data_IF_095886448395
#
_entry.id   IF_095886448395
#
_cell.length_a   1.000
_cell.length_b   1.000
_cell.length_c   1.000
_cell.angle_alpha   90.00
_cell.angle_beta   90.00
_cell.angle_gamma   90.00
#
_symmetry.space_group_name_H-M   'P 1'
#
loop_
_entity.id
_entity.type
_entity.pdbx_description
1 polymer ?
#
# COMPACT_ATOMS: atom_id res chain seq x y z
N UNK A 1 -5.26 -23.53 -0.57
CA UNK A 1 -6.29 -22.42 -0.52
C UNK A 1 -5.98 -21.02 -1.28
N UNK A 2 -7.42 -21.32 -2.84
CA UNK A 2 -7.80 -19.89 -3.63
C UNK A 2 -7.59 -18.62 -2.70
N UNK A 3 -8.18 -19.04 -1.75
CA UNK A 3 -9.08 -17.43 -1.27
C UNK A 3 -8.43 -16.89 -0.28
N UNK A 4 -7.15 -16.85 0.12
CA UNK A 4 -6.27 -16.16 0.94
C UNK A 4 -5.50 -14.87 0.75
N UNK A 5 -5.91 -14.67 -0.61
CA UNK A 5 -5.54 -13.34 -0.66
C UNK A 5 -7.36 -12.15 -0.52
N UNK A 6 -8.35 -13.08 -1.08
CA UNK A 6 -9.74 -12.15 -0.49
C UNK A 6 -9.74 -11.83 1.04
N UNK A 7 -9.09 -13.04 1.76
CA UNK A 7 -9.35 -12.85 3.17
C UNK A 7 -8.08 -11.92 3.82
N UNK A 8 -7.20 -11.89 3.18
CA UNK A 8 -6.19 -10.59 3.08
C UNK A 8 -6.60 -9.19 2.66
N UNK A 9 -7.66 -9.84 2.36
CA UNK A 9 -7.84 -7.80 1.81
C UNK A 9 -8.85 -7.57 2.82
N UNK A 10 -9.69 -8.62 3.41
CA UNK A 10 -10.84 -7.72 4.13
C UNK A 10 -10.02 -7.43 5.37
N UNK A 11 -8.73 -8.67 5.67
CA UNK A 11 -8.19 -8.18 7.29
C UNK A 11 -7.39 -6.62 7.13
N UNK A 12 -6.88 -6.64 5.41
CA UNK A 12 -6.43 -5.01 5.42
C UNK A 12 -7.44 -3.85 5.33
N UNK A 13 -8.79 -3.77 4.79
CA UNK A 13 -9.56 -3.07 5.01
C UNK A 13 -9.85 -2.24 6.10
N UNK A 14 -10.01 -2.92 7.22
CA UNK A 14 -9.65 -1.69 8.37
C UNK A 14 -8.74 -1.10 8.72
N UNK A 15 -7.38 -1.10 8.03
CA UNK A 15 -6.30 -0.05 8.13
C UNK A 15 -6.59 1.02 6.88
N UNK A 16 -7.43 0.55 5.44
CA UNK A 16 -7.83 1.87 4.96
C UNK A 16 -8.85 2.70 5.26
N UNK A 17 -9.63 2.12 5.93
CA UNK A 17 -10.94 2.61 6.59
C UNK A 17 -10.23 3.82 8.03
N UNK A 18 -9.11 3.38 8.87
CA UNK A 18 -8.35 4.16 9.71
C UNK A 18 -7.81 5.11 8.71
N UNK A 19 -7.16 5.09 7.81
CA UNK A 19 -6.52 5.82 6.94
C UNK A 19 -6.78 6.85 6.30
N UNK A 20 -8.46 6.51 6.28
CA UNK A 20 -9.58 7.43 4.98
C UNK A 20 -9.85 8.22 6.28
N UNK A 21 -10.38 8.05 7.31
CA UNK A 21 -10.68 8.66 8.56
C UNK A 21 -9.40 9.62 9.17
N UNK A 22 -8.47 9.29 9.33
CA UNK A 22 -7.41 9.54 9.32
C UNK A 22 -7.38 10.80 8.25
N UNK A 23 -6.91 10.85 7.39
CA UNK A 23 -6.92 12.00 5.82
C UNK A 23 -8.07 12.94 6.42
N UNK A 24 -9.35 12.67 6.43
CA UNK A 24 -10.48 13.40 6.60
C UNK A 24 -9.83 14.40 8.28
N UNK A 25 -9.36 13.79 8.93
CA UNK A 25 -9.11 15.04 10.76
C UNK A 25 -8.48 15.88 9.52
N UNK A 26 -7.14 15.10 8.56
CA UNK A 26 -5.80 15.96 8.65
C UNK A 26 -6.27 16.86 7.01
N UNK A 27 -7.47 16.84 6.72
CA UNK A 27 -8.03 17.95 5.45
C UNK A 27 -7.97 18.90 5.51
N UNK A 28 -7.87 19.92 6.65
CA UNK A 28 -7.27 21.26 7.51
C UNK A 28 -5.90 21.17 6.51
N UNK A 29 -4.93 20.24 6.61
CA UNK A 29 -3.63 20.06 6.77
C UNK A 29 -3.71 19.67 4.95
N UNK A 30 -4.12 19.48 4.10
CA UNK A 30 -4.49 19.15 2.88
C UNK A 30 -3.43 17.28 2.49
N UNK A 31 -3.25 17.24 3.38
CA UNK A 31 -2.59 15.77 4.01
C UNK A 31 -3.11 15.04 3.75
N UNK A 32 -2.92 13.76 3.01
CA UNK A 32 -3.69 12.42 2.74
C UNK A 32 -2.96 11.28 3.67
N UNK A 33 -3.22 10.49 4.87
CA UNK A 33 -2.43 9.51 5.01
C UNK A 33 -3.13 8.45 4.08
N UNK A 34 -1.69 7.62 3.80
CA UNK A 34 -1.55 6.58 2.81
C UNK A 34 -1.32 5.42 3.23
N UNK A 35 -1.88 4.05 3.26
CA UNK A 35 -1.28 2.69 3.44
C UNK A 35 -0.96 1.73 2.77
N UNK A 36 -2.17 2.05 1.55
CA UNK A 36 -2.00 0.81 0.50
C UNK A 36 -0.91 0.45 -0.13
N UNK A 37 0.52 0.82 -0.02
CA UNK A 37 1.63 0.63 -0.47
C UNK A 37 2.13 -0.03 0.52
N UNK A 38 1.99 0.18 1.94
CA UNK A 38 2.78 -0.46 2.88
C UNK A 38 2.19 -2.01 3.06
N UNK A 39 0.79 -2.13 2.71
CA UNK A 39 0.17 -3.05 3.21
C UNK A 39 0.15 -4.11 2.06
N UNK A 40 1.33 -3.86 0.89
CA UNK A 40 1.42 -5.50 -0.06
C UNK A 40 2.92 -6.03 0.66
N UNK A 41 3.56 -5.33 1.98
CA UNK A 41 4.81 -5.64 2.15
C UNK A 41 4.52 -7.36 3.15
N UNK A 42 4.03 -7.75 3.94
CA UNK A 42 3.61 -8.91 4.86
C UNK A 42 3.21 -9.55 3.56
N UNK A 43 1.95 -9.26 2.61
CA UNK A 43 1.88 -10.80 1.90
C UNK A 43 2.87 -10.77 0.04
N UNK A 44 3.14 -9.91 0.49
CA UNK A 44 4.35 -9.87 -0.88
C UNK A 44 5.67 -11.14 -0.74
N UNK A 45 5.93 -11.41 0.48
CA UNK A 45 6.59 -12.80 1.37
C UNK A 45 5.80 -14.18 1.45
N UNK A 46 4.29 -14.29 1.25
CA UNK A 46 4.14 -15.55 1.59
C UNK A 46 2.62 -15.88 0.58
N UNK A 47 1.86 -15.31 -0.30
CA UNK A 47 0.99 -15.14 -1.25
C UNK A 47 1.75 -15.89 -2.09
N UNK A 48 1.02 -16.51 -3.58
CA UNK A 48 1.49 -16.62 -4.59
C UNK A 48 1.38 -15.72 -5.74
N UNK A 49 2.45 -15.66 -6.41
CA UNK A 49 2.35 -13.92 -7.37
C UNK A 49 0.79 -13.66 -7.81
N UNK A 50 -0.16 -14.27 -8.08
CA UNK A 50 -1.40 -14.26 -9.06
C UNK A 50 -1.97 -14.01 -7.66
N UNK A 51 -2.01 -14.47 -6.65
CA UNK A 51 -2.56 -13.85 -5.51
C UNK A 51 -2.29 -12.69 -4.79
N UNK A 52 -0.92 -12.07 -5.34
CA UNK A 52 -0.63 -10.97 -4.85
C UNK A 52 -1.22 -9.93 -5.58
N UNK A 53 -0.95 -10.13 -7.05
CA UNK A 53 -1.49 -9.40 -8.13
C UNK A 53 -2.86 -9.08 -7.70
N UNK A 54 -3.66 -9.99 -7.75
CA UNK A 54 -5.01 -9.36 -7.28
C UNK A 54 -5.24 -9.22 -6.20
N UNK A 55 -4.68 -9.06 -5.16
CA UNK A 55 -4.85 -8.43 -3.80
C UNK A 55 -4.74 -6.92 -4.29
N UNK A 56 -3.17 -6.83 -4.72
CA UNK A 56 -2.85 -5.46 -4.72
C UNK A 56 -3.72 -4.26 -5.59
N UNK A 57 -4.28 -4.97 -6.79
CA UNK A 57 -5.14 -4.50 -7.49
C UNK A 57 -6.59 -4.26 -6.79
N UNK A 58 -7.40 -4.88 -6.52
CA UNK A 58 -8.25 -4.85 -5.26
C UNK A 58 -7.97 -3.65 -4.40
N UNK A 59 -6.57 -3.60 -3.53
CA UNK A 59 -6.42 -2.39 -2.68
C UNK A 59 -6.36 -1.35 -3.23
N UNK A 60 -5.65 -1.01 -4.91
CA UNK A 60 -5.78 0.09 -5.18
C UNK A 60 -7.43 0.54 -5.83
N UNK A 61 -7.83 -0.15 -6.23
CA UNK A 61 -9.46 -0.05 -6.57
C UNK A 61 -10.22 0.44 -5.58
N UNK A 62 -9.94 -0.37 -4.39
CA UNK A 62 -10.91 0.21 -2.81
C UNK A 62 -10.47 1.44 -2.70
N UNK A 63 -9.33 1.90 -2.80
CA UNK A 63 -8.59 2.86 -2.57
C UNK A 63 -9.17 4.40 -3.96
N UNK A 64 -9.20 4.09 -4.75
CA UNK A 64 -9.55 5.04 -5.97
C UNK A 64 -11.18 4.98 -5.92
N UNK A 65 -11.77 4.16 -5.54
CA UNK A 65 -13.22 4.69 -4.73
C UNK A 65 -13.61 5.50 -3.38
N UNK A 66 -12.42 5.38 -3.27
CA UNK A 66 -12.60 6.15 -1.68
C UNK A 66 -11.96 7.71 -1.93
N UNK A 67 -11.38 7.58 -3.29
CA UNK A 67 -10.51 9.55 -3.20
C UNK A 67 -10.60 9.79 -4.88
N UNK A 68 -10.76 10.75 -5.53
CA UNK A 68 -11.27 11.34 -6.63
C UNK A 68 -9.54 11.02 -7.22
N UNK A 69 -9.38 10.04 -8.10
CA UNK A 69 -8.33 9.78 -9.01
C UNK A 69 -8.61 9.11 -10.20
N UNK A 70 -8.15 8.91 -11.24
CA UNK A 70 -8.74 8.37 -12.31
C UNK A 70 -8.36 6.66 -12.39
N UNK A 71 -9.60 6.01 -12.93
CA UNK A 71 -9.44 4.62 -12.67
C UNK A 71 -8.70 4.23 -13.13
N UNK A 72 -8.00 3.54 -12.08
CA UNK A 72 -7.37 2.64 -12.51
C UNK A 72 -5.64 2.59 -12.19
N UNK A 73 -5.35 4.14 -12.07
CA UNK A 73 -4.06 4.60 -11.78
C UNK A 73 -3.18 3.75 -10.60
N UNK A 74 -3.84 3.54 -9.50
CA UNK A 74 -3.31 3.76 -8.77
C UNK A 74 -3.41 1.76 -8.54
N UNK A 75 -4.61 1.72 -8.76
CA UNK A 75 -4.57 0.03 -9.10
C UNK A 75 -3.99 -0.96 -10.36
N UNK A 76 -3.21 -0.17 -11.05
CA UNK A 76 -1.88 -0.72 -12.14
C UNK A 76 -0.69 -0.40 -11.30
N UNK A 77 -0.77 0.62 -10.70
CA UNK A 77 0.55 0.97 -9.95
C UNK A 77 0.90 -0.28 -8.39
N UNK A 78 0.20 -0.45 -8.19
CA UNK A 78 -0.14 -1.68 -7.16
C UNK A 78 0.53 -2.70 -7.56
N UNK A 79 -0.46 -3.28 -8.65
CA UNK A 79 -0.13 -4.42 -9.23
C UNK A 79 1.30 -4.45 -9.87
N UNK A 80 2.22 -3.77 -10.45
CA UNK A 80 3.18 -3.22 -10.49
C UNK A 80 4.33 -3.52 -9.98
N UNK A 81 4.22 -2.65 -8.58
CA UNK A 81 5.06 -3.11 -7.18
C UNK A 81 4.84 -4.42 -6.64
N UNK A 82 3.52 -5.04 -6.63
CA UNK A 82 3.37 -6.73 -6.46
C UNK A 82 4.29 -7.19 -7.01
N UNK A 83 4.17 -6.81 -8.24
CA UNK A 83 5.05 -8.19 -9.12
C UNK A 83 6.47 -7.73 -8.70
N UNK A 84 6.92 -6.39 -8.72
CA UNK A 84 8.29 -6.09 -8.59
C UNK A 84 8.85 -7.08 -7.30
N UNK A 85 7.76 -6.94 -5.80
CA UNK A 85 8.17 -7.22 -4.68
C UNK A 85 8.22 -8.78 -4.91
N UNK A 86 7.22 -9.47 -5.27
CA UNK A 86 6.53 -10.86 -5.50
C UNK A 86 8.22 -11.01 -6.07
N UNK A 87 8.91 -10.37 -7.30
CA UNK A 87 10.48 -11.39 -7.25
C UNK A 87 11.44 -11.07 -6.49
N UNK A 88 11.60 -9.94 -5.43
CA UNK A 88 12.73 -9.44 -4.58
C UNK A 88 12.20 -9.94 -3.27
N UNK A 89 11.36 -11.17 -3.34
CA UNK A 89 11.47 -11.38 -2.05
C UNK A 89 12.57 -12.05 -1.22
N UNK A 90 13.68 -12.45 -1.42
CA UNK A 90 14.73 -12.41 -0.37
C UNK A 90 15.37 -11.04 -0.03
N UNK A 91 15.40 -9.58 -0.61
CA UNK A 91 15.37 -8.76 0.26
C UNK A 91 14.04 -8.04 0.80
N UNK A 92 13.25 -8.99 1.01
CA UNK A 92 11.86 -8.86 1.99
C UNK A 92 12.04 -9.55 3.57
N UNK A 93 13.27 -10.70 3.52
CA UNK A 93 13.47 -11.18 4.75
C UNK A 93 13.55 -10.42 5.83
N UNK A 94 14.49 -9.43 5.81
CA UNK A 94 15.19 -9.02 6.87
C UNK A 94 14.17 -7.81 7.67
N UNK A 95 14.01 -7.57 8.80
CA UNK A 95 13.10 -6.16 9.10
C UNK A 95 13.56 -4.99 8.43
N UNK A 96 15.39 -4.70 8.62
CA UNK A 96 15.33 -3.59 7.57
C UNK A 96 15.47 -3.22 5.59
N UNK A 97 15.09 -4.16 4.97
CA UNK A 97 14.36 -4.50 4.08
C UNK A 97 13.33 -4.11 3.94
N UNK A 98 12.49 -4.83 5.07
CA UNK A 98 11.37 -4.59 4.86
C UNK A 98 11.06 -3.02 5.09
N UNK A 99 10.97 -2.81 5.72
CA UNK A 99 11.23 -1.17 6.43
C UNK A 99 11.34 -0.19 5.27
N UNK A 100 12.69 -0.60 4.77
CA UNK A 100 12.81 0.18 3.16
C UNK A 100 12.03 -0.17 2.26
N UNK A 101 11.43 -1.31 1.75
CA UNK A 101 10.21 -1.11 0.62
C UNK A 101 9.36 -1.09 1.16
N UNK A 102 8.62 -0.73 2.24
CA UNK A 102 7.10 -0.29 2.66
C UNK A 102 7.05 1.20 2.39
N UNK A 103 8.23 1.77 3.25
CA UNK A 103 8.20 3.39 2.61
C UNK A 103 8.83 3.57 1.50
N UNK A 104 9.15 2.79 0.88
CA UNK A 104 9.64 3.15 -1.09
C UNK A 104 8.79 2.92 -1.69
N UNK A 105 7.74 1.90 -1.30
CA UNK A 105 6.61 1.47 -2.09
C UNK A 105 5.31 2.03 -1.45
N UNK A 106 5.35 2.76 -0.34
CA UNK A 106 4.23 3.67 0.16
C UNK A 106 4.28 5.19 -0.33
N UNK A 107 5.85 5.70 -0.26
CA UNK A 107 6.21 6.89 -1.21
C UNK A 107 5.34 6.67 -2.57
N UNK A 108 6.11 5.59 -3.15
CA UNK A 108 5.89 5.71 -4.98
C UNK A 108 4.30 5.55 -5.25
N UNK A 109 3.64 4.96 -4.01
CA UNK A 109 2.10 5.02 -4.41
C UNK A 109 1.74 6.09 -4.16
N UNK A 110 2.41 6.91 -3.02
CA UNK A 110 1.69 8.15 -2.89
C UNK A 110 1.84 9.56 -4.09
N UNK A 111 3.35 9.11 -4.64
CA UNK A 111 3.69 10.00 -5.78
C UNK A 111 2.48 9.91 -7.03
N UNK A 112 2.42 8.65 -7.29
CA UNK A 112 1.85 7.99 -8.25
C UNK A 112 -0.03 8.89 -7.80
N UNK A 113 -0.61 8.78 -6.71
CA UNK A 113 -1.47 9.24 -6.36
C UNK A 113 -1.76 10.84 -7.04
N UNK A 114 -0.44 11.25 -6.12
CA UNK A 114 -0.47 13.02 -5.85
C UNK A 114 -0.99 13.61 -7.57
N UNK A 115 -0.03 12.93 -8.39
CA UNK A 115 0.03 13.49 -9.88
C UNK A 115 -1.31 13.02 -10.24
N UNK A 116 -1.98 12.09 -10.08
CA UNK A 116 -3.27 11.10 -10.99
C UNK A 116 -4.46 12.25 -10.39
N UNK A 117 -4.16 12.65 -9.11
CA UNK A 117 -5.16 13.35 -8.46
C UNK A 117 -4.99 14.71 -8.78
N UNK A 118 -3.89 15.63 -9.35
CA UNK A 118 -3.77 16.77 -9.95
C UNK A 118 -4.42 16.46 -11.09
N UNK A 119 -4.28 15.76 -11.72
CA UNK A 119 -4.76 15.63 -13.05
C UNK A 119 -6.34 16.08 -13.38
N UNK A 120 -7.10 15.45 -12.37
CA UNK A 120 -8.68 15.50 -12.07
C UNK A 120 -8.75 17.07 -11.15
N UNK A 121 -8.21 17.42 -10.46
CA UNK A 121 -7.95 18.81 -9.90
C UNK A 121 -6.88 19.57 -9.82
N UNK A 122 -6.81 20.22 -10.68
CA UNK A 122 -5.17 20.80 -10.86
C UNK A 122 -5.05 21.95 -9.50
N UNK A 123 -4.00 21.72 -8.61
CA UNK A 123 -3.74 22.65 -7.62
C UNK A 123 -2.82 23.67 -8.47
N UNK A 124 -3.01 24.76 -7.53
CA UNK A 124 -2.23 25.89 -7.85
C UNK A 124 -0.61 25.43 -7.74
N UNK A 125 0.24 26.30 -8.82
CA UNK A 125 1.83 25.95 -8.74
C UNK A 125 2.50 26.54 -7.82
N UNK A 126 2.34 27.36 -6.60
CA UNK A 126 2.50 28.10 -5.75
C UNK A 126 2.76 27.04 -4.41
N UNK A 127 2.28 26.27 -4.41
CA UNK A 127 2.30 25.12 -3.22
C UNK A 127 2.42 24.19 -3.06
N UNK A 128 2.60 23.68 -4.50
CA UNK A 128 2.39 22.50 -5.01
C UNK A 128 3.84 21.40 -4.51
N UNK A 129 4.99 22.40 -3.97
CA UNK A 129 6.21 21.67 -3.97
C UNK A 129 6.21 21.30 -2.21
N UNK A 130 5.48 22.29 -1.46
CA UNK A 130 5.60 22.19 -0.61
C UNK A 130 4.70 21.65 0.55
N UNK A 131 3.38 21.01 -0.38
CA UNK A 131 2.45 20.62 -0.19
C UNK A 131 3.11 19.11 -0.41
N UNK A 132 3.95 18.92 -1.26
CA UNK A 132 4.18 17.57 -2.30
C UNK A 132 5.17 16.59 -0.84
N UNK A 133 6.19 17.99 -0.72
CA UNK A 133 7.43 16.87 0.42
C UNK A 133 6.84 16.82 1.36
N UNK A 134 5.30 17.39 2.05
CA UNK A 134 5.01 16.83 3.56
C UNK A 134 3.91 15.73 3.04
N UNK A 135 3.90 15.76 2.18
CA UNK A 135 3.43 14.26 1.43
C UNK A 135 3.76 13.02 2.00
N UNK A 136 5.01 13.59 1.08
CA UNK A 136 6.32 12.42 0.98
C UNK A 136 6.57 12.04 2.07
N UNK A 137 7.23 13.26 2.97
CA UNK A 137 7.23 12.51 4.62
C UNK A 137 6.68 12.18 5.33
N UNK A 138 4.97 12.31 5.05
CA UNK A 138 4.37 11.76 5.92
C UNK A 138 3.89 10.28 4.94
N UNK A 139 4.03 10.11 3.99
CA UNK A 139 3.79 8.43 3.52
C UNK A 139 4.69 7.72 3.91
N UNK A 140 6.03 8.48 3.75
CA UNK A 140 7.58 8.03 4.22
C UNK A 140 7.32 7.35 5.42
N UNK A 141 6.85 7.91 6.57
CA UNK A 141 6.97 7.80 8.00
C UNK A 141 5.52 6.55 8.17
N UNK A 142 4.61 6.95 7.94
CA UNK A 142 3.18 5.81 7.84
C UNK A 142 3.66 4.50 7.11
N UNK A 143 4.37 4.76 5.82
CA UNK A 143 4.88 3.79 5.49
C UNK A 143 6.23 2.62 6.16
N UNK A 144 6.72 3.27 6.97
CA UNK A 144 8.00 2.74 8.28
C UNK A 144 7.15 2.79 9.71
N UNK A 145 6.01 3.46 10.01
CA UNK A 145 5.28 3.76 11.48
C UNK A 145 4.35 2.45 11.35
N UNK A 146 3.67 2.61 10.39
CA UNK A 146 2.44 2.31 10.05
C UNK A 146 2.47 0.43 9.41
N UNK A 147 3.85 -0.07 8.98
CA UNK A 147 4.11 -1.54 8.48
C UNK A 147 3.47 -2.41 9.59
N UNK A 148 4.24 -2.20 10.85
CA UNK A 148 4.35 -3.13 11.90
C UNK A 148 3.01 -3.39 12.71
N UNK A 149 2.37 -2.48 13.05
CA UNK A 149 0.51 -3.04 13.18
C UNK A 149 -0.09 -3.62 12.11
N UNK A 150 0.02 -3.22 11.00
CA UNK A 150 -0.38 -3.31 9.44
C UNK A 150 0.59 -4.97 9.39
N UNK A 151 0.98 -5.51 9.18
CA UNK A 151 2.08 -6.46 9.04
C UNK A 151 1.68 -7.75 10.23
N UNK A 152 0.89 -7.37 11.20
CA UNK A 152 1.29 -8.13 12.29
C UNK A 152 0.11 -8.90 12.10
N UNK A 153 -0.78 -7.92 12.16
CA UNK A 153 -2.59 -8.51 11.43
C UNK A 153 -2.76 -9.18 10.15
N UNK A 154 -1.97 -8.89 9.16
CA UNK A 154 -1.96 -9.66 8.02
C UNK A 154 -1.62 -10.83 7.98
N UNK A 155 0.11 -10.90 9.03
CA UNK A 155 0.62 -12.41 9.36
C UNK A 155 -0.45 -13.10 10.02
N UNK A 156 -0.77 -12.68 10.95
CA UNK A 156 -2.22 -13.45 12.18
C UNK A 156 -3.37 -14.14 11.17
N UNK A 157 -3.55 -13.16 10.05
CA UNK A 157 -4.75 -13.67 9.52
C UNK A 157 -4.30 -14.33 8.35
N UNK A 158 -2.98 -14.73 7.81
CA UNK A 158 -2.53 -15.98 7.56
C UNK A 158 -2.23 -17.10 7.72
N UNK A 159 -1.39 -16.88 9.03
CA UNK A 159 -0.86 -17.97 10.40
C UNK A 159 -2.59 -18.73 10.41
N UNK A 160 -3.55 -17.76 10.59
CA UNK A 160 -4.88 -18.77 11.09
C UNK A 160 -5.37 -19.70 9.95
N UNK A 161 -5.25 -19.02 8.24
CA UNK A 161 -5.68 -19.65 7.19
C UNK A 161 -4.25 -21.06 7.17
N UNK A 162 -3.12 -21.02 7.95
CA UNK A 162 -2.01 -22.05 7.58
C UNK A 162 -1.52 -21.53 5.94
N UNK A 163 -1.72 -20.44 5.41
CA UNK A 163 -0.89 -20.00 4.38
C UNK A 163 0.62 -20.42 4.56
N UNK A 164 1.61 -21.04 3.94
CA UNK A 164 2.66 -22.22 4.00
C UNK A 164 3.22 -20.45 4.18
N UNK A 165 5.00 -19.94 4.71
CA UNK A 165 5.80 -19.29 4.11
C UNK A 165 5.96 -19.89 2.66
N UNK A 166 6.39 -18.68 1.54
CA UNK A 166 6.68 -18.87 0.02
C UNK A 166 7.70 -20.22 -0.09
N UNK A 167 7.74 -20.69 -0.92
CA UNK A 167 8.03 -21.87 -1.22
C UNK A 167 9.60 -20.86 -1.65
N UNK A 168 11.07 -21.74 -1.30
CA UNK A 168 11.97 -20.95 -1.16
C UNK A 168 12.91 -20.88 -2.67
N UNK A 169 12.59 -21.77 -3.87
CA UNK A 169 12.66 -21.73 -5.49
C UNK A 169 11.41 -21.43 -5.93
N UNK A 170 12.00 -20.83 -7.22
CA UNK A 170 10.88 -20.50 -8.01
C UNK A 170 10.32 -22.33 -8.89
#
# INVERSE_FOLDING_TARGET
MGWAWLILLLATYPWLLGADLASDALASSSLVFFVSGACLIAPSRRLKRWQMILFAGCLGFLFEARRPIPDGALALSLVAAAIFLSTQRQHLRNTPGMLRAAALVNVGACLIWFFAAAYVAPVPMGDIVAQLMRQLLLAGVVGTVGLLPIALTQNAAMDRLGVPPAAEKP
#
